data_IF_436305677863
#
_entry.id   IF_436305677863
#
_cell.length_a   1.000
_cell.length_b   1.000
_cell.length_c   1.000
_cell.angle_alpha   90.00
_cell.angle_beta   90.00
_cell.angle_gamma   90.00
#
_symmetry.space_group_name_H-M   'P 1'
#
loop_
_entity.id
_entity.type
_entity.pdbx_description
1 polymer ?
#
# COMPACT_ATOMS: atom_id res chain seq x y z
N UNK A 1 11.99 6.24 -22.84
CA UNK A 1 11.43 5.10 -21.82
C UNK A 1 10.61 5.01 -20.82
N UNK A 2 10.23 3.65 -20.88
CA UNK A 2 9.14 3.02 -19.90
C UNK A 2 9.46 3.28 -18.75
N UNK A 3 8.42 4.16 -18.01
CA UNK A 3 8.30 3.89 -16.64
C UNK A 3 7.87 2.90 -16.29
N UNK A 4 8.25 1.97 -14.78
CA UNK A 4 7.39 0.74 -13.94
C UNK A 4 7.51 1.94 -12.63
N UNK A 5 5.88 1.12 -12.28
CA UNK A 5 5.82 1.23 -10.62
C UNK A 5 5.74 -0.18 -10.17
N UNK A 6 6.56 -0.35 -8.79
CA UNK A 6 6.25 -1.82 -8.22
C UNK A 6 5.59 -1.02 -6.75
N UNK A 7 4.65 -1.66 -6.61
CA UNK A 7 3.71 -1.86 -5.09
C UNK A 7 4.29 -3.18 -4.71
N UNK A 8 4.54 -3.03 -3.37
CA UNK A 8 5.13 -4.27 -2.55
C UNK A 8 5.16 -4.15 -1.45
N UNK A 9 4.24 -4.97 -0.97
CA UNK A 9 3.75 -5.51 0.46
C UNK A 9 2.14 -4.84 0.88
N UNK A 10 1.50 -4.19 -0.36
CA UNK A 10 0.29 -3.80 0.16
C UNK A 10 -0.73 -4.70 0.10
N UNK A 11 -0.85 -5.73 0.83
CA UNK A 11 -1.63 -6.67 1.66
C UNK A 11 -2.29 -6.59 2.91
N UNK A 12 -2.91 -7.46 2.90
CA UNK A 12 -4.06 -6.74 4.47
C UNK A 12 -3.28 -7.55 5.45
N UNK A 13 -2.06 -8.26 5.37
CA UNK A 13 -1.15 -8.98 6.37
C UNK A 13 -0.58 -7.92 7.29
N UNK A 14 -0.41 -6.48 6.24
CA UNK A 14 0.25 -5.59 6.59
C UNK A 14 -0.71 -4.41 7.06
N UNK A 15 -1.50 -4.34 6.45
CA UNK A 15 -2.56 -3.12 6.49
C UNK A 15 -3.64 -2.85 7.28
N UNK A 16 -4.18 -4.08 7.79
CA UNK A 16 -5.66 -4.76 8.28
C UNK A 16 -4.77 -4.91 9.79
N UNK A 17 -6.27 -4.60 10.85
CA UNK A 17 -5.82 -4.68 12.16
C UNK A 17 -6.41 -6.29 12.36
N UNK A 18 -5.74 -6.55 13.48
CA UNK A 18 -5.82 -8.31 13.49
C UNK A 18 -4.99 -9.32 12.88
N UNK A 19 -4.43 -8.76 12.11
CA UNK A 19 -3.04 -9.56 11.51
C UNK A 19 -1.73 -9.59 12.02
N UNK A 20 -1.05 -10.35 12.13
CA UNK A 20 0.63 -10.82 13.13
C UNK A 20 1.59 -9.57 12.51
N UNK A 21 1.34 -9.15 11.02
CA UNK A 21 2.09 -8.26 10.60
C UNK A 21 1.43 -6.54 10.46
N UNK A 22 0.71 -6.34 11.41
CA UNK A 22 -0.14 -4.70 10.94
C UNK A 22 1.28 -3.75 11.45
N UNK A 23 0.91 -2.72 10.16
CA UNK A 23 1.66 -1.99 10.74
C UNK A 23 1.02 -0.35 11.54
N UNK A 24 -0.10 -0.60 11.57
CA UNK A 24 -0.52 0.60 12.36
C UNK A 24 -1.84 1.05 11.84
N UNK A 25 -2.62 1.31 12.47
CA UNK A 25 -3.62 2.35 11.24
C UNK A 25 -3.25 3.71 10.58
N UNK A 26 -1.86 4.39 10.72
CA UNK A 26 -1.20 5.20 9.66
C UNK A 26 -0.81 4.56 8.85
N UNK A 27 -0.45 3.44 8.30
CA UNK A 27 0.02 2.73 7.47
C UNK A 27 -0.93 2.89 6.23
N UNK A 28 -2.72 2.76 6.25
CA UNK A 28 -3.68 2.95 5.11
C UNK A 28 -3.32 3.80 4.78
N UNK A 29 -3.00 4.98 5.30
CA UNK A 29 -3.28 6.71 4.65
C UNK A 29 -2.22 6.82 3.36
N UNK A 30 -1.65 5.93 3.36
CA UNK A 30 -0.61 6.07 1.76
C UNK A 30 -1.51 5.00 0.50
N UNK A 31 -2.79 4.74 0.57
CA UNK A 31 -3.50 3.93 -0.25
C UNK A 31 -3.83 4.68 -1.14
N UNK A 32 -4.51 6.27 -0.89
CA UNK A 32 -5.13 6.30 -2.14
C UNK A 32 -3.90 7.40 -3.05
N UNK A 33 -2.69 7.37 -2.21
CA UNK A 33 -1.57 7.99 -3.28
C UNK A 33 -1.05 7.09 -3.85
N UNK A 34 -0.93 5.77 -3.65
CA UNK A 34 -0.49 4.50 -4.51
C UNK A 34 -1.78 3.96 -5.82
N UNK A 35 -3.05 4.96 -5.53
CA UNK A 35 -3.95 4.50 -6.13
C UNK A 35 -3.91 5.43 -7.10
N UNK A 36 -3.63 6.84 -6.77
CA UNK A 36 -3.33 8.03 -7.82
C UNK A 36 -1.98 7.54 -8.93
N UNK A 37 -1.26 6.74 -8.28
CA UNK A 37 0.44 6.90 -9.05
C UNK A 37 0.00 5.75 -10.05
N UNK A 38 -1.00 4.38 -9.62
CA UNK A 38 -0.95 3.40 -10.53
C UNK A 38 -1.96 3.80 -11.88
N UNK A 39 -3.11 4.96 -11.52
CA UNK A 39 -3.85 5.49 -12.53
C UNK A 39 -3.13 6.25 -13.36
N UNK A 40 -2.08 6.61 -13.58
CA UNK A 40 -0.83 7.74 -14.30
C UNK A 40 -1.20 7.20 -15.93
#
# INVERSE_FOLDING_TARGET
>A
MANVVLAVDMVRGFLEEGYPLYCGARARRIIPNVQGLLEQ
#
